data_IF_385298037384
#
_entry.id   IF_385298037384
#
_cell.length_a   1.000
_cell.length_b   1.000
_cell.length_c   1.000
_cell.angle_alpha   90.00
_cell.angle_beta   90.00
_cell.angle_gamma   90.00
#
_symmetry.space_group_name_H-M   'P 1'
#
loop_
_entity.id
_entity.type
_entity.pdbx_description
1 polymer ?
#
# COMPACT_ATOMS: atom_id res chain seq x y z
N UNK A 1 4.20 -43.68 1.11
CA UNK A 1 5.28 -43.75 1.15
C UNK A 1 6.37 -43.00 -0.08
N UNK A 2 6.49 -43.02 -1.36
CA UNK A 2 7.09 -42.64 -2.77
C UNK A 2 6.51 -41.37 -2.63
N UNK A 3 5.39 -40.43 -1.82
CA UNK A 3 5.40 -39.02 -1.67
C UNK A 3 6.78 -38.78 -1.20
N UNK A 4 7.10 -38.98 0.32
CA UNK A 4 8.16 -38.78 1.05
C UNK A 4 9.49 -39.07 0.63
N UNK A 5 9.12 -39.83 0.02
CA UNK A 5 11.11 -40.12 -0.68
C UNK A 5 10.65 -39.15 -1.61
N UNK A 6 10.01 -38.51 -2.51
CA UNK A 6 9.98 -37.68 -3.49
C UNK A 6 10.40 -36.42 -3.08
N UNK A 7 10.01 -35.48 -1.72
CA UNK A 7 9.66 -34.70 -0.77
C UNK A 7 10.95 -34.78 -0.49
N UNK A 8 11.37 -35.73 0.71
CA UNK A 8 13.05 -35.92 0.72
C UNK A 8 14.12 -35.40 -0.05
N UNK A 9 13.76 -36.05 -0.71
CA UNK A 9 14.88 -35.77 -2.29
C UNK A 9 14.72 -34.38 -2.42
N UNK A 10 13.80 -33.80 -3.23
CA UNK A 10 13.33 -32.26 -3.47
C UNK A 10 13.83 -31.23 -2.60
N UNK A 11 13.83 -31.95 -0.87
CA UNK A 11 14.41 -31.19 0.36
C UNK A 11 15.95 -31.17 0.43
N UNK A 12 16.32 -32.46 0.06
CA UNK A 12 18.10 -32.70 -0.17
C UNK A 12 18.18 -32.01 -0.81
N UNK A 13 17.99 -31.46 -2.33
CA UNK A 13 18.22 -30.96 -2.87
C UNK A 13 18.48 -29.35 -2.91
N UNK A 14 17.00 -29.25 -2.51
CA UNK A 14 17.02 -27.54 -1.80
C UNK A 14 17.87 -26.93 -1.13
N UNK A 15 18.46 -28.14 0.02
CA UNK A 15 19.64 -27.68 1.37
C UNK A 15 21.14 -28.05 -0.20
N UNK A 16 21.34 -28.42 -0.91
CA UNK A 16 22.12 -28.11 -1.89
C UNK A 16 22.68 -27.09 -2.16
N UNK A 17 21.29 -26.29 -2.38
CA UNK A 17 20.94 -25.13 -3.57
C UNK A 17 20.43 -23.83 -2.71
N UNK A 18 20.27 -23.77 -0.89
CA UNK A 18 20.24 -23.21 -0.03
C UNK A 18 20.62 -21.83 -0.44
N UNK A 19 21.78 -21.81 -1.02
CA UNK A 19 22.78 -20.29 -0.79
C UNK A 19 22.35 -19.76 -1.86
N UNK A 20 21.98 -20.58 -3.15
CA UNK A 20 21.61 -19.63 -4.43
C UNK A 20 19.97 -19.08 -4.43
N UNK A 21 19.41 -19.88 -3.67
CA UNK A 21 17.88 -19.85 -3.68
C UNK A 21 17.63 -18.28 -2.70
N UNK A 22 18.54 -18.67 -1.34
CA UNK A 22 18.55 -17.67 -0.26
C UNK A 22 18.84 -16.21 -0.68
N UNK A 23 20.06 -16.30 -1.97
CA UNK A 23 20.55 -14.75 -2.73
C UNK A 23 19.00 -14.60 -3.69
N UNK A 24 18.81 -15.24 -4.34
CA UNK A 24 17.81 -14.71 -5.18
C UNK A 24 16.21 -14.38 -4.76
N UNK A 25 15.71 -15.29 -3.45
CA UNK A 25 14.84 -14.80 -3.06
C UNK A 25 14.55 -14.20 -2.31
N UNK A 26 15.77 -14.08 -1.40
CA UNK A 26 15.86 -13.35 -0.25
C UNK A 26 16.47 -11.83 0.23
N UNK A 27 17.85 -12.27 -0.36
CA UNK A 27 18.75 -11.28 -0.37
C UNK A 27 18.67 -10.35 -1.54
N UNK A 28 18.48 -10.83 -2.66
CA UNK A 28 18.41 -9.80 -3.70
C UNK A 28 17.06 -8.73 -3.45
N UNK A 29 16.00 -9.49 -3.69
CA UNK A 29 14.66 -8.33 -3.39
C UNK A 29 15.16 -7.16 -2.20
N UNK A 30 15.56 -8.26 -0.95
CA UNK A 30 15.85 -7.23 0.35
C UNK A 30 16.64 -6.15 0.01
N UNK A 31 17.87 -6.42 -0.48
CA UNK A 31 19.01 -5.34 -0.95
C UNK A 31 18.02 -4.62 -2.12
N UNK A 32 17.68 -4.80 -2.91
CA UNK A 32 17.32 -3.57 -3.90
C UNK A 32 15.98 -3.09 -3.19
N UNK A 33 14.97 -3.59 -2.09
CA UNK A 33 13.73 -2.85 -1.28
C UNK A 33 14.75 -1.83 -0.70
N UNK A 34 15.79 -2.16 0.30
CA UNK A 34 16.47 -1.35 0.94
C UNK A 34 17.12 -0.28 0.33
N UNK A 35 17.78 -0.49 -0.90
CA UNK A 35 17.86 0.41 -1.76
C UNK A 35 17.36 1.24 -2.42
N UNK A 36 16.76 0.86 -2.77
CA UNK A 36 15.03 1.75 -3.43
C UNK A 36 14.32 2.49 -2.55
N UNK A 37 13.99 2.09 -1.00
CA UNK A 37 13.81 2.15 0.40
C UNK A 37 14.81 3.92 0.25
N UNK A 38 16.12 3.79 0.54
CA UNK A 38 16.60 4.82 1.15
C UNK A 38 16.88 5.90 0.12
N UNK A 39 16.61 5.55 -1.40
CA UNK A 39 16.85 6.31 -2.76
C UNK A 39 15.43 7.01 -2.73
N UNK A 40 13.98 6.31 -2.47
CA UNK A 40 13.08 6.56 -2.68
C UNK A 40 11.93 6.56 -1.39
N UNK A 41 12.56 7.36 -0.56
CA UNK A 41 11.49 7.91 0.83
C UNK A 41 11.47 8.98 0.59
N UNK A 42 11.68 9.82 -0.12
CA UNK A 42 11.36 11.90 -0.31
C UNK A 42 9.92 11.21 -1.30
N UNK A 43 10.01 10.12 -2.45
CA UNK A 43 9.12 9.67 -3.34
C UNK A 43 7.78 9.51 -2.62
N UNK A 44 7.99 8.49 -1.70
CA UNK A 44 6.89 7.41 -1.18
C UNK A 44 6.12 8.18 0.07
N UNK A 45 7.16 8.48 0.91
CA UNK A 45 6.86 9.61 2.20
C UNK A 45 6.37 10.96 1.30
N UNK A 46 5.21 11.02 1.26
CA UNK A 46 4.59 12.05 1.29
C UNK A 46 5.14 13.09 2.55
N UNK A 47 5.83 14.06 2.58
CA UNK A 47 5.07 14.93 3.59
C UNK A 47 4.04 15.05 3.85
N UNK A 48 2.81 15.40 4.78
CA UNK A 48 1.57 15.75 4.55
C UNK A 48 1.14 16.66 3.64
N UNK A 49 0.70 16.17 2.82
CA UNK A 49 0.38 16.77 1.06
C UNK A 49 0.34 18.66 1.35
N UNK A 50 2.06 18.82 1.04
CA UNK A 50 1.48 20.50 0.86
C UNK A 50 0.97 20.37 -0.30
N UNK A 51 -0.31 21.42 0.32
CA UNK A 51 -1.54 21.96 -0.93
C UNK A 51 -0.63 22.66 -1.59
N UNK A 52 -0.39 21.84 -2.73
CA UNK A 52 0.42 23.33 -3.58
C UNK A 52 -0.43 24.35 -4.55
N UNK A 53 -1.20 24.28 -4.37
CA UNK A 53 -2.54 25.31 -4.62
C UNK A 53 -2.13 26.59 -3.95
N UNK A 54 -2.03 27.48 -4.77
CA UNK A 54 -2.10 28.74 -3.92
C UNK A 54 -3.09 29.37 -3.67
N UNK A 55 -3.61 29.59 -2.54
CA UNK A 55 -4.61 30.15 -1.84
C UNK A 55 -3.84 31.13 -1.49
N UNK A 56 -5.21 32.22 -2.10
CA UNK A 56 -5.39 33.91 -1.59
C UNK A 56 -6.22 34.09 -0.80
N UNK A 57 -5.83 34.80 0.63
CA UNK A 57 -7.57 34.96 2.15
C UNK A 57 -7.20 36.17 1.62
N UNK A 58 -8.44 36.51 1.30
CA UNK A 58 -9.48 37.94 1.66
C UNK A 58 -10.07 38.37 2.61
N UNK A 59 -9.50 38.83 3.76
CA UNK A 59 -10.36 39.12 4.72
C UNK A 59 -10.77 39.94 5.20
N UNK A 60 -12.23 40.50 5.26
CA UNK A 60 -13.20 40.90 5.42
C UNK A 60 -13.45 41.52 6.18
N UNK A 61 -13.61 40.66 7.15
CA UNK A 61 -13.85 40.39 8.71
C UNK A 61 -12.69 41.10 9.82
N UNK A 62 -13.09 42.76 9.91
CA UNK A 62 -12.04 43.42 10.75
C UNK A 62 -11.97 42.84 11.87
N UNK A 63 -12.73 42.08 12.33
CA UNK A 63 -13.28 41.83 14.08
C UNK A 63 -12.10 40.57 14.68
N UNK A 64 -11.84 40.08 15.93
CA UNK A 64 -11.10 38.93 16.12
C UNK A 64 -10.92 37.70 15.30
N UNK A 65 -12.17 37.23 15.20
CA UNK A 65 -12.33 35.95 14.97
C UNK A 65 -12.09 35.61 13.33
N UNK A 66 -12.33 36.73 12.78
CA UNK A 66 -11.65 36.90 11.00
C UNK A 66 -10.30 36.40 11.40
N UNK A 67 -9.14 37.28 12.18
CA UNK A 67 -8.00 37.57 12.07
C UNK A 67 -7.71 36.36 12.59
N UNK A 68 -8.08 35.43 13.64
CA UNK A 68 -7.58 34.59 13.68
C UNK A 68 -7.87 33.50 12.85
N UNK A 69 -9.33 33.63 12.00
CA UNK A 69 -8.54 32.03 10.58
C UNK A 69 -7.54 32.38 10.03
N UNK A 70 -7.03 33.87 9.72
CA UNK A 70 -6.22 34.25 9.02
C UNK A 70 -4.58 33.93 9.48
N UNK A 71 -4.56 34.34 10.61
CA UNK A 71 -3.08 33.47 11.24
C UNK A 71 -3.16 31.58 11.23
N UNK A 72 -4.06 31.63 12.01
CA UNK A 72 -4.47 29.96 11.34
C UNK A 72 -4.01 29.61 10.35
N UNK A 73 -4.05 29.79 9.17
CA UNK A 73 -3.99 29.44 7.87
C UNK A 73 -2.41 30.06 7.50
N UNK A 74 -2.10 31.52 8.13
CA UNK A 74 -0.51 31.81 8.15
C UNK A 74 0.37 30.39 8.87
N UNK A 75 0.06 30.22 9.96
CA UNK A 75 0.77 28.86 10.77
C UNK A 75 0.68 27.62 10.17
N UNK A 76 -0.48 27.52 9.56
CA UNK A 76 -0.75 26.00 8.59
C UNK A 76 0.44 26.25 7.33
N UNK A 77 0.55 27.38 6.64
CA UNK A 77 1.89 27.82 5.80
C UNK A 77 2.94 27.57 6.07
N UNK A 78 3.02 28.19 7.27
CA UNK A 78 4.78 28.36 8.39
C UNK A 78 5.09 26.90 8.53
N UNK A 79 3.88 25.58 8.99
CA UNK A 79 4.24 24.51 8.91
C UNK A 79 4.05 23.55 7.63
N UNK A 80 4.24 24.16 6.61
CA UNK A 80 4.31 23.87 4.71
C UNK A 80 3.30 22.46 4.36
N UNK A 81 2.01 22.87 5.16
CA UNK A 81 0.65 21.89 4.86
C UNK A 81 0.17 22.41 3.62
N UNK A 82 -0.56 23.99 3.61
CA UNK A 82 -0.95 24.39 2.89
C UNK A 82 0.25 25.69 1.98
N UNK A 83 -0.10 26.41 0.86
CA UNK A 83 0.46 27.35 0.32
C UNK A 83 -0.31 28.70 0.28
N UNK A 84 0.43 29.42 0.94
CA UNK A 84 -0.51 31.04 0.98
C UNK A 84 -0.02 31.99 -0.13
N UNK A 85 -0.50 33.05 -1.00
CA UNK A 85 0.47 33.99 -1.90
C UNK A 85 -0.43 35.14 -1.33
N UNK A 86 0.57 35.75 -1.31
CA UNK A 86 -0.14 37.43 -1.27
C UNK A 86 -0.34 38.19 -2.27
N UNK A 87 -0.20 37.36 -3.70
CA UNK A 87 0.31 38.13 -4.80
C UNK A 87 -1.94 37.35 -5.44
N UNK A 88 -2.65 38.25 -5.47
CA UNK A 88 -4.25 37.71 -6.10
C UNK A 88 -4.29 37.43 -7.20
N UNK A 89 -3.47 37.70 -8.02
CA UNK A 89 -3.26 37.35 -9.65
C UNK A 89 -2.64 36.08 -9.88
N UNK A 90 -1.72 35.92 -8.62
CA UNK A 90 -0.91 34.11 -9.14
C UNK A 90 -1.87 33.16 -7.86
N UNK A 91 -2.79 33.68 -7.56
CA UNK A 91 -4.05 32.89 -6.55
C UNK A 91 -4.36 31.66 -7.69
N UNK A 92 -4.65 30.72 -7.26
CA UNK A 92 -5.33 29.67 -7.88
C UNK A 92 -6.44 29.61 -7.21
N UNK A 93 -6.66 29.90 -5.64
CA UNK A 93 -8.12 29.36 -4.97
C UNK A 93 -8.10 30.76 -4.04
N UNK A 94 -9.16 31.17 -4.00
CA UNK A 94 -9.53 32.89 -3.24
C UNK A 94 -10.59 32.06 -2.41
N UNK A 95 -10.38 32.18 -0.84
CA UNK A 95 -11.16 32.37 0.20
C UNK A 95 -10.97 33.94 0.60
N UNK A 96 -12.60 34.06 1.07
CA UNK A 96 -13.35 35.13 1.13
C UNK A 96 -13.96 34.95 2.53
N UNK A 97 -13.19 36.01 3.35
CA UNK A 97 -13.67 35.48 5.12
C UNK A 97 -14.63 37.09 5.34
N UNK A 98 -16.11 36.52 5.10
CA UNK A 98 -16.90 37.73 4.74
C UNK A 98 -17.09 38.87 5.68
N UNK A 99 -17.46 39.79 5.73
CA UNK A 99 -16.93 41.21 6.76
C UNK A 99 -18.71 41.05 8.03
N UNK A 100 -19.21 40.03 8.21
CA UNK A 100 -20.20 39.65 9.05
C UNK A 100 -19.89 38.30 9.89
N UNK A 101 -18.76 38.02 9.55
CA UNK A 101 -17.81 36.43 10.18
C UNK A 101 -17.84 36.46 11.84
N UNK A 102 -17.54 36.86 12.17
CA UNK A 102 -17.62 37.18 13.88
C UNK A 102 -18.76 36.78 14.22
N UNK A 103 -19.83 37.78 13.51
CA UNK A 103 -21.32 37.95 14.27
C UNK A 103 -22.10 36.80 13.52
N UNK A 104 -21.87 35.97 12.63
CA UNK A 104 -22.02 34.75 12.40
C UNK A 104 -21.88 33.94 13.29
N UNK A 105 -20.58 33.60 13.48
CA UNK A 105 -19.99 32.65 14.81
C UNK A 105 -20.45 33.08 15.97
N UNK A 106 -20.68 33.94 16.05
CA UNK A 106 -20.79 34.34 17.82
C UNK A 106 -22.49 34.35 17.76
N UNK A 107 -23.64 34.54 16.80
CA UNK A 107 -24.70 33.91 17.03
C UNK A 107 -25.10 32.36 16.71
N UNK A 108 -24.06 31.72 16.85
CA UNK A 108 -24.22 29.90 16.16
C UNK A 108 -24.64 29.65 15.39
N UNK A 109 -24.67 30.56 13.80
CA UNK A 109 -25.05 29.98 12.49
C UNK A 109 -24.33 28.84 12.46
N UNK A 110 -24.57 27.54 12.07
CA UNK A 110 -23.38 26.48 11.78
C UNK A 110 -23.73 26.57 10.03
N UNK A 111 -23.80 27.39 9.30
CA UNK A 111 -23.26 27.48 8.06
C UNK A 111 -21.42 28.07 7.64
N UNK A 112 -21.18 27.61 7.02
CA UNK A 112 -19.63 27.89 6.89
C UNK A 112 -19.67 29.02 6.05
N UNK A 113 -19.37 30.33 6.40
CA UNK A 113 -19.58 32.03 5.81
C UNK A 113 -18.18 31.96 5.30
N UNK A 114 -17.09 30.71 5.05
CA UNK A 114 -15.86 31.54 4.19
C UNK A 114 -16.31 30.55 2.90
N UNK A 115 -16.40 31.55 2.01
CA UNK A 115 -16.44 30.94 0.44
C UNK A 115 -15.17 31.10 -0.13
N UNK A 116 -14.83 29.84 -1.02
CA UNK A 116 -13.85 29.47 -1.86
C UNK A 116 -13.85 29.59 -3.42
N UNK A 117 -13.79 30.31 -3.59
CA UNK A 117 -13.53 30.76 -5.07
C UNK A 117 -12.22 29.66 -5.88
N UNK A 118 -12.55 29.07 -7.24
CA UNK A 118 -11.75 28.95 -8.02
C UNK A 118 -11.55 29.63 -9.24
N UNK A 119 -10.39 29.99 -9.11
CA UNK A 119 -10.00 31.21 -10.70
C UNK A 119 -9.31 30.63 -11.85
N UNK A 120 -8.49 29.48 -11.27
CA UNK A 120 -8.32 28.81 -12.57
C UNK A 120 -8.31 27.13 -12.76
N UNK A 121 -7.56 26.94 -13.15
CA UNK A 121 -7.86 25.12 -13.42
C UNK A 121 -7.22 24.52 -12.38
N UNK A 122 -7.68 24.65 -10.91
CA UNK A 122 -7.59 23.54 -10.05
C UNK A 122 -7.89 22.32 -10.05
N UNK A 123 -7.31 21.02 -9.67
CA UNK A 123 -8.46 19.95 -9.06
C UNK A 123 -9.28 20.13 -8.26
N UNK A 124 -10.41 19.37 -8.55
CA UNK A 124 -11.43 19.21 -7.62
C UNK A 124 -11.10 18.85 -6.22
N UNK A 125 -10.18 18.01 -5.84
CA UNK A 125 -9.41 18.04 -4.95
C UNK A 125 -8.74 18.55 -3.87
N UNK A 126 -7.93 19.72 -5.05
CA UNK A 126 -7.25 20.67 -4.11
C UNK A 126 -8.97 21.14 -3.43
N UNK A 127 -9.50 22.09 -3.97
CA UNK A 127 -10.51 22.45 -3.80
C UNK A 127 -10.61 22.23 -2.53
N UNK A 128 -11.39 20.75 -2.54
CA UNK A 128 -12.21 20.38 -1.61
C UNK A 128 -11.53 19.69 -0.33
N UNK A 129 -9.59 20.43 -0.23
CA UNK A 129 -9.17 19.75 0.68
C UNK A 129 -9.11 21.23 1.66
N UNK A 130 -8.88 22.62 0.33
CA UNK A 130 -8.93 23.91 1.45
C UNK A 130 -10.77 24.67 2.03
N UNK A 131 -11.67 23.55 1.05
CA UNK A 131 -13.15 24.08 1.92
C UNK A 131 -13.11 23.38 3.14
N UNK A 132 -12.38 21.64 3.08
CA UNK A 132 -12.54 20.83 4.64
C UNK A 132 -11.54 21.34 5.67
N UNK A 133 -10.17 21.82 5.22
CA UNK A 133 -9.53 22.64 6.19
C UNK A 133 -10.06 24.02 6.94
N UNK A 134 -11.14 25.14 5.89
CA UNK A 134 -11.84 26.02 6.16
C UNK A 134 -12.71 25.74 7.41
N UNK A 135 -13.64 25.05 7.03
CA UNK A 135 -14.62 24.32 7.83
C UNK A 135 -14.06 23.46 8.89
N UNK A 136 -13.06 22.71 9.05
CA UNK A 136 -12.89 22.47 10.42
C UNK A 136 -12.50 23.87 11.28
N UNK A 137 -11.52 24.53 10.97
CA UNK A 137 -11.07 25.77 12.01
C UNK A 137 -12.17 26.94 11.70
N UNK A 138 -13.36 26.62 10.94
CA UNK A 138 -14.57 27.63 11.73
C UNK A 138 -15.37 26.72 12.67
N UNK A 139 -15.20 25.13 12.63
CA UNK A 139 -16.25 23.99 13.25
C UNK A 139 -15.39 24.51 14.47
N UNK A 140 -14.21 24.88 14.83
CA UNK A 140 -13.59 24.90 16.28
C UNK A 140 -13.85 26.27 16.72
N UNK A 141 -14.06 27.18 16.03
CA UNK A 141 -14.11 28.73 16.56
C UNK A 141 -15.60 28.57 17.10
N UNK A 142 -16.97 27.86 16.19
CA UNK A 142 -17.44 27.76 17.05
C UNK A 142 -18.01 27.14 18.05
N UNK A 143 -17.75 25.34 18.36
CA UNK A 143 -17.25 25.14 19.78
C UNK A 143 -16.81 25.71 20.67
N UNK A 144 -15.81 26.74 20.57
CA UNK A 144 -14.85 27.49 21.31
C UNK A 144 -16.30 28.80 22.23
N UNK A 145 -16.76 29.55 21.30
CA UNK A 145 -17.78 30.18 21.50
C UNK A 145 -19.28 29.87 22.11
N UNK A 146 -19.31 28.26 21.63
CA UNK A 146 -20.94 28.12 22.06
C UNK A 146 -20.09 27.53 23.64
N UNK A 147 -18.75 26.99 23.95
CA UNK A 147 -18.29 26.80 25.00
C UNK A 147 -17.99 27.87 26.05
N UNK A 148 -17.59 28.92 25.61
CA UNK A 148 -18.01 30.19 26.25
C UNK A 148 -18.62 30.69 26.89
N UNK A 149 -20.41 30.25 26.03
CA UNK A 149 -21.34 31.01 26.31
C UNK A 149 -22.21 30.16 27.99
N UNK A 150 -21.90 28.73 27.50
CA UNK A 150 -21.88 27.34 28.40
C UNK A 150 -21.24 28.07 29.73
N UNK A 151 -20.08 28.22 29.79
CA UNK A 151 -19.53 28.40 30.95
C UNK A 151 -19.80 29.68 31.75
N UNK A 152 -20.05 30.36 30.85
CA UNK A 152 -20.51 31.78 31.07
C UNK A 152 -22.01 31.69 31.86
N UNK A 153 -22.77 31.13 31.33
CA UNK A 153 -24.33 31.14 32.10
C UNK A 153 -24.63 30.08 32.76
N UNK A 154 -23.78 28.95 33.13
CA UNK A 154 -23.51 27.98 34.19
C UNK A 154 -23.12 28.25 35.46
N UNK A 155 -22.01 29.19 35.24
CA UNK A 155 -21.35 29.69 36.63
C UNK A 155 -21.29 30.98 36.83
N UNK A 156 -22.34 31.50 36.03
CA UNK A 156 -22.32 33.14 36.42
C UNK A 156 -21.00 33.73 37.28
N UNK A 157 -20.03 33.58 35.83
CA UNK A 157 -18.72 34.45 36.14
C UNK A 157 -18.19 35.70 34.77
N UNK A 158 -17.85 36.43 34.81
CA UNK A 158 -17.55 37.81 34.12
C UNK A 158 -16.59 36.57 32.66
N UNK A 159 -16.88 37.67 31.98
CA UNK A 159 -16.58 37.28 30.31
C UNK A 159 -15.32 36.60 30.19
N UNK A 160 -14.52 37.63 31.06
CA UNK A 160 -12.33 37.01 30.73
C UNK A 160 -12.27 36.02 31.69
N UNK A 161 -13.10 35.68 32.74
CA UNK A 161 -13.04 34.28 33.59
C UNK A 161 -13.89 33.36 32.64
N UNK A 162 -14.54 33.65 32.55
CA UNK A 162 -15.12 32.60 31.04
C UNK A 162 -14.13 32.00 30.06
N UNK A 163 -13.59 33.01 29.43
CA UNK A 163 -12.20 32.71 28.09
C UNK A 163 -11.37 31.94 28.94
N UNK A 164 -11.27 32.55 30.06
CA UNK A 164 -9.66 31.38 30.39
C UNK A 164 -10.47 30.07 31.05
N UNK A 165 -11.35 29.89 31.47
CA UNK A 165 -12.21 28.80 32.04
C UNK A 165 -12.46 27.69 30.12
N UNK A 166 -13.21 28.46 29.67
CA UNK A 166 -13.56 27.77 28.10
C UNK A 166 -12.12 27.56 27.95
N UNK A 167 -11.09 27.88 27.29
CA UNK A 167 -9.92 27.74 26.53
C UNK A 167 -8.84 26.36 27.51
N UNK A 168 -9.30 26.59 28.75
CA UNK A 168 -8.31 25.54 29.27
C UNK A 168 -9.34 24.02 29.90
N UNK A 169 -10.44 23.99 29.57
CA UNK A 169 -11.48 22.85 28.89
C UNK A 169 -11.01 22.66 27.66
N UNK A 170 -11.15 22.92 26.77
CA UNK A 170 -10.64 23.08 25.47
C UNK A 170 -9.28 22.52 25.13
N UNK A 171 -8.48 22.80 25.99
CA UNK A 171 -6.98 22.46 25.53
C UNK A 171 -6.77 21.08 26.81
N UNK A 172 -7.67 20.65 27.84
CA UNK A 172 -7.53 19.50 27.91
C UNK A 172 -8.65 18.59 27.69
N UNK A 173 -9.17 18.86 27.17
CA UNK A 173 -10.57 18.11 26.53
C UNK A 173 -9.85 17.59 25.04
N UNK A 174 -8.72 18.98 24.32
CA UNK A 174 -7.86 18.55 22.94
C UNK A 174 -6.58 17.46 23.10
N UNK A 175 -6.59 17.47 24.76
CA UNK A 175 -5.24 16.86 25.50
C UNK A 175 -5.85 15.12 25.95
N UNK A 176 -7.28 14.80 25.94
CA UNK A 176 -7.66 13.71 26.44
C UNK A 176 -8.08 13.19 24.95
N UNK A 177 -8.78 14.03 23.85
CA UNK A 177 -9.14 13.21 22.67
C UNK A 177 -7.76 13.65 21.88
N UNK A 178 -7.05 14.27 22.01
CA UNK A 178 -5.80 13.73 21.17
C UNK A 178 -5.12 12.64 21.50
N UNK A 179 -5.14 11.72 22.82
CA UNK A 179 -4.56 10.52 23.20
C UNK A 179 -5.69 9.78 22.95
N UNK A 180 -6.91 9.76 23.22
CA UNK A 180 -7.82 9.04 22.22
C UNK A 180 -8.08 8.73 20.89
N UNK A 181 -7.73 10.04 20.47
CA UNK A 181 -7.88 10.30 18.77
C UNK A 181 -6.18 9.63 18.55
N UNK A 182 -5.66 9.64 19.39
CA UNK A 182 -4.77 8.86 18.44
C UNK A 182 -4.32 7.46 18.25
N UNK A 183 -5.33 6.94 19.70
CA UNK A 183 -5.77 5.49 19.79
C UNK A 183 -6.56 5.34 18.67
N UNK A 184 -7.37 6.62 18.67
CA UNK A 184 -8.70 6.21 17.55
C UNK A 184 -8.72 6.26 16.27
N UNK A 185 -7.72 7.34 16.01
CA UNK A 185 -7.16 7.68 14.31
C UNK A 185 -6.19 6.62 13.84
N UNK A 186 -5.51 5.82 14.68
CA UNK A 186 -5.03 4.23 14.72
C UNK A 186 -6.05 3.61 13.92
N UNK A 187 -7.23 3.67 14.35
CA UNK A 187 -8.24 2.90 13.55
C UNK A 187 -8.86 3.68 12.05
N UNK A 188 -9.03 4.93 12.04
CA UNK A 188 -9.70 5.49 10.46
C UNK A 188 -9.15 6.36 9.59
N UNK A 189 -7.48 6.87 10.44
CA UNK A 189 -6.91 7.40 8.97
C UNK A 189 -6.24 6.16 8.65
N UNK A 190 -6.37 5.58 7.36
CA UNK A 190 -5.46 4.90 6.55
C UNK A 190 -3.83 5.36 6.76
N UNK A 191 -3.61 4.43 7.60
CA UNK A 191 -2.17 4.63 7.74
C UNK A 191 -1.72 4.64 6.87
N UNK A 192 -1.09 5.98 6.68
CA UNK A 192 0.48 6.22 5.99
C UNK A 192 1.17 5.02 5.87
N UNK A 193 1.13 4.27 4.42
CA UNK A 193 2.30 3.55 4.48
C UNK A 193 3.81 4.03 4.06
N UNK A 194 4.13 3.62 5.31
CA UNK A 194 5.90 4.17 5.09
C UNK A 194 6.56 3.56 3.94
N UNK A 195 7.60 4.01 3.27
CA UNK A 195 8.71 3.55 2.48
C UNK A 195 8.69 2.08 2.52
N UNK A 196 9.29 1.53 3.67
CA UNK A 196 8.92 0.60 4.33
C UNK A 196 8.35 -0.36 4.10
N UNK A 197 7.09 -0.17 4.10
CA UNK A 197 5.97 -0.81 4.34
C UNK A 197 5.52 -1.11 2.76
N UNK A 198 5.69 0.08 2.13
CA UNK A 198 5.19 -0.51 0.41
C UNK A 198 6.35 -1.03 0.02
N UNK A 199 7.95 -0.62 0.21
CA UNK A 199 8.71 -1.44 -0.59
C UNK A 199 8.92 -2.89 -0.30
N UNK A 200 9.22 -3.59 1.19
CA UNK A 200 8.62 -4.89 1.04
C UNK A 200 8.18 -5.06 0.68
N UNK A 201 6.46 -5.15 0.65
CA UNK A 201 5.89 -5.40 0.01
C UNK A 201 5.87 -5.40 -1.72
N UNK A 202 5.75 -4.79 -1.91
CA UNK A 202 6.55 -4.29 -3.83
C UNK A 202 7.14 -5.86 -4.05
N UNK A 203 8.34 -5.89 -3.55
CA UNK A 203 9.67 -6.87 -3.59
C UNK A 203 8.92 -8.11 -3.95
N UNK A 204 7.78 -8.80 -2.69
CA UNK A 204 7.27 -9.71 -3.17
C UNK A 204 6.77 -10.24 -4.59
N UNK A 205 6.31 -9.30 -5.10
CA UNK A 205 6.51 -9.42 -7.24
C UNK A 205 7.28 -10.01 -7.56
N UNK A 206 8.56 -9.19 -7.05
CA UNK A 206 9.88 -10.02 -7.70
C UNK A 206 9.98 -10.88 -7.26
N UNK A 207 9.75 -11.37 -6.11
CA UNK A 207 9.86 -12.72 -6.13
C UNK A 207 9.12 -13.49 -6.79
N UNK A 208 7.71 -13.75 -6.71
CA UNK A 208 6.91 -14.27 -7.73
C UNK A 208 7.54 -14.10 -9.48
N UNK A 209 8.10 -12.88 -9.46
CA UNK A 209 8.86 -13.47 -11.06
C UNK A 209 9.94 -14.20 -11.36
N UNK A 210 10.85 -13.99 -10.12
CA UNK A 210 11.79 -15.27 -9.96
C UNK A 210 11.41 -16.37 -9.73
N UNK A 211 10.58 -16.68 -8.67
CA UNK A 211 10.01 -17.88 -8.92
C UNK A 211 9.34 -19.13 -10.17
N UNK A 212 8.57 -18.08 -10.63
CA UNK A 212 7.93 -18.46 -12.44
C UNK A 212 9.17 -19.01 -12.89
N UNK A 213 9.80 -17.67 -13.37
CA UNK A 213 11.50 -18.06 -14.12
C UNK A 213 11.78 -18.95 -13.34
N UNK A 214 12.05 -19.63 -12.23
CA UNK A 214 12.93 -20.89 -11.70
C UNK A 214 12.65 -21.61 -12.33
N UNK A 215 10.83 -22.04 -12.00
CA UNK A 215 10.20 -23.17 -12.19
C UNK A 215 10.22 -23.53 -13.72
N UNK A 216 10.08 -22.88 -14.28
CA UNK A 216 10.12 -22.78 -16.14
C UNK A 216 11.65 -23.16 -16.65
N UNK A 217 12.46 -22.66 -16.07
CA UNK A 217 13.65 -22.78 -16.37
C UNK A 217 14.00 -24.54 -15.98
N UNK A 218 13.61 -24.62 -14.97
CA UNK A 218 13.64 -26.00 -14.55
C UNK A 218 12.95 -27.23 -15.18
N UNK A 219 11.97 -26.90 -16.05
CA UNK A 219 11.22 -27.74 -16.64
C UNK A 219 11.79 -27.89 -17.52
N UNK A 220 12.36 -26.68 -18.28
CA UNK A 220 12.53 -26.91 -19.59
C UNK A 220 14.13 -27.24 -19.99
N UNK A 221 15.25 -27.17 -18.83
CA UNK A 221 16.16 -27.43 -18.53
C UNK A 221 16.28 -29.02 -17.84
N UNK A 222 15.58 -30.15 -18.20
CA UNK A 222 15.47 -31.12 -17.13
C UNK A 222 17.29 -32.11 -17.02
N UNK A 223 18.07 -31.46 -17.67
CA UNK A 223 19.42 -32.14 -18.01
C UNK A 223 20.31 -31.40 -17.07
N UNK A 224 19.78 -30.85 -16.46
CA UNK A 224 20.69 -29.98 -15.17
C UNK A 224 20.59 -30.36 -13.99
N UNK A 225 19.48 -31.11 -13.60
CA UNK A 225 19.30 -31.36 -12.68
C UNK A 225 19.09 -33.49 -12.89
N UNK A 226 20.53 -34.12 -12.12
CA UNK A 226 20.41 -35.34 -12.43
C UNK A 226 19.04 -36.28 -11.92
N UNK A 227 18.32 -35.43 -10.68
CA UNK A 227 17.18 -35.46 -10.09
C UNK A 227 16.27 -35.95 -11.15
N UNK A 228 15.52 -35.24 -11.69
CA UNK A 228 14.84 -35.17 -13.06
C UNK A 228 14.52 -36.15 -13.79
N UNK A 229 16.08 -36.75 -14.51
CA UNK A 229 16.22 -38.21 -14.98
C UNK A 229 15.58 -39.32 -14.23
N UNK A 230 16.48 -39.59 -12.73
CA UNK A 230 16.24 -40.14 -11.90
C UNK A 230 14.51 -40.42 -11.45
N UNK A 231 13.83 -39.28 -11.22
CA UNK A 231 12.39 -39.33 -11.10
C UNK A 231 11.53 -39.47 -12.22
N UNK A 232 12.17 -39.41 -13.59
CA UNK A 232 11.66 -40.69 -14.83
C UNK A 232 11.42 -41.53 -14.54
N UNK A 233 12.16 -41.95 -13.56
CA UNK A 233 13.01 -43.53 -13.30
C UNK A 233 11.77 -44.35 -12.83
N UNK A 234 10.85 -43.54 -11.79
CA UNK A 234 10.07 -43.90 -10.81
C UNK A 234 8.91 -44.38 -11.21
N UNK A 235 8.18 -44.92 -10.50
CA UNK A 235 6.92 -46.25 -11.23
C UNK A 235 5.99 -45.07 -10.76
N UNK A 236 5.82 -43.60 -11.05
CA UNK A 236 5.10 -42.67 -10.95
C UNK A 236 4.35 -42.04 -12.61
N UNK A 237 2.91 -42.52 -12.28
CA UNK A 237 2.19 -41.36 -13.26
C UNK A 237 2.28 -40.03 -13.28
N UNK A 238 2.64 -39.89 -14.46
CA UNK A 238 2.23 -38.09 -14.77
C UNK A 238 2.05 -37.51 -13.96
N UNK A 239 0.61 -37.78 -13.31
CA UNK A 239 -0.59 -37.22 -12.78
C UNK A 239 0.53 -36.94 -11.20
N UNK A 240 1.01 -38.20 -10.95
CA UNK A 240 1.77 -37.86 -9.26
C UNK A 240 2.84 -37.47 -9.32
N UNK A 241 3.57 -37.17 -10.47
CA UNK A 241 4.60 -36.61 -10.59
C UNK A 241 4.51 -35.32 -10.57
N UNK A 242 3.83 -34.75 -11.80
CA UNK A 242 3.21 -33.10 -11.48
C UNK A 242 3.30 -32.97 -9.99
N UNK A 243 1.86 -33.83 -9.47
CA UNK A 243 1.61 -33.11 -8.38
C UNK A 243 2.15 -33.22 -6.94
N UNK A 244 3.02 -33.89 -6.83
CA UNK A 244 4.62 -33.94 -6.25
C UNK A 244 5.40 -32.82 -6.59
N UNK A 245 6.14 -32.81 -7.25
CA UNK A 245 6.58 -31.55 -7.87
C UNK A 245 6.25 -30.24 -7.80
N UNK A 246 4.96 -30.16 -7.92
CA UNK A 246 4.01 -28.61 -7.85
C UNK A 246 4.00 -28.21 -6.14
N UNK A 247 3.67 -29.15 -5.24
CA UNK A 247 3.66 -29.42 -3.96
C UNK A 247 4.93 -29.51 -3.41
N UNK A 248 6.01 -29.99 -3.85
CA UNK A 248 7.31 -29.85 -3.68
C UNK A 248 7.96 -28.44 -3.75
N UNK A 249 7.53 -27.34 -5.14
CA UNK A 249 7.90 -26.21 -5.23
C UNK A 249 7.53 -25.66 -4.75
N UNK A 250 5.90 -25.62 -3.99
CA UNK A 250 5.25 -24.68 -3.19
C UNK A 250 5.74 -24.39 -2.08
N UNK A 251 5.99 -25.80 -1.06
CA UNK A 251 6.48 -26.03 0.15
C UNK A 251 8.15 -25.07 0.10
N UNK A 252 9.16 -25.76 -1.11
CA UNK A 252 10.01 -24.72 -0.77
C UNK A 252 10.29 -23.23 -1.01
N UNK A 253 9.16 -22.86 -2.15
CA UNK A 253 9.33 -21.13 -2.20
C UNK A 253 8.41 -20.65 -1.31
N UNK A 254 7.34 -21.47 -0.32
CA UNK A 254 6.46 -20.33 0.77
C UNK A 254 7.75 -20.45 1.79
N UNK A 255 8.55 -21.66 2.34
CA UNK A 255 9.35 -21.21 2.91
C UNK A 255 10.20 -20.05 2.88
N UNK A 256 11.19 -19.78 1.65
CA UNK A 256 12.05 -18.55 1.00
C UNK A 256 11.17 -17.44 1.82
N UNK A 257 9.88 -17.55 1.04
CA UNK A 257 8.63 -16.02 1.00
C UNK A 257 8.40 -15.90 2.27
N UNK A 258 8.13 -16.63 3.55
CA UNK A 258 8.04 -16.61 4.65
C UNK A 258 9.49 -16.04 5.25
N UNK A 259 10.84 -16.79 4.76
CA UNK A 259 12.01 -16.46 5.49
C UNK A 259 12.16 -14.90 5.14
N UNK A 260 11.89 -14.36 3.80
CA UNK A 260 11.96 -12.91 3.54
C UNK A 260 10.97 -11.79 4.28
N UNK A 261 9.47 -12.44 4.44
CA UNK A 261 9.15 -11.61 5.38
C UNK A 261 9.32 -11.56 6.71
N UNK A 262 9.96 -12.98 7.57
CA UNK A 262 10.69 -12.87 8.99
C UNK A 262 11.69 -11.61 8.76
N UNK A 263 12.99 -11.57 8.00
CA UNK A 263 13.84 -10.97 7.93
C UNK A 263 13.42 -9.17 7.72
N UNK A 264 12.57 -8.99 6.85
CA UNK A 264 11.79 -7.51 6.45
C UNK A 264 11.73 -7.75 8.33
N UNK A 265 10.51 -7.88 8.62
CA UNK A 265 10.07 -7.99 10.39
C UNK A 265 11.16 -7.64 11.13
N UNK A 266 12.48 -8.05 11.05
CA UNK A 266 13.70 -8.10 12.11
C UNK A 266 14.35 -6.88 11.71
N UNK A 267 14.51 -6.59 10.33
CA UNK A 267 15.00 -4.99 9.91
C UNK A 267 14.36 -4.28 10.55
N UNK A 268 12.93 -3.87 10.08
CA UNK A 268 11.73 -3.11 9.97
C UNK A 268 11.12 -3.80 11.10
N UNK A 269 10.76 -3.40 12.00
CA UNK A 269 9.66 -4.01 13.06
C UNK A 269 7.67 -3.68 12.34
N UNK A 270 7.85 -2.63 11.95
CA UNK A 270 6.79 -1.83 11.21
C UNK A 270 6.31 -2.49 10.02
N UNK A 271 7.06 -3.39 9.27
CA UNK A 271 6.81 -4.06 8.07
C UNK A 271 5.74 -4.94 8.58
N UNK A 272 4.86 -5.62 7.70
CA UNK A 272 3.95 -6.85 7.73
C UNK A 272 3.28 -6.80 8.88
N UNK A 273 3.05 -5.57 9.86
CA UNK A 273 2.20 -5.39 10.90
C UNK A 273 1.04 -5.86 10.37
N UNK A 274 0.23 -6.40 11.28
CA UNK A 274 -1.34 -7.01 11.70
C UNK A 274 -1.45 -8.41 11.94
N UNK A 275 -2.40 -8.62 10.65
CA UNK A 275 -2.62 -10.29 11.03
C UNK A 275 -1.75 -10.71 9.81
N UNK A 276 -0.63 -11.53 10.38
CA UNK A 276 0.69 -12.19 9.64
C UNK A 276 -0.28 -13.66 9.04
N UNK A 277 -0.76 -14.71 9.63
CA UNK A 277 -1.47 -15.29 9.34
C UNK A 277 -2.82 -15.19 7.99
N UNK A 278 -2.78 -13.93 7.83
CA UNK A 278 -3.78 -13.34 6.75
C UNK A 278 -3.03 -13.13 5.68
N UNK A 279 -1.89 -12.49 5.80
CA UNK A 279 -0.78 -12.08 4.94
C UNK A 279 -0.23 -13.66 4.87
N UNK A 280 0.23 -14.25 5.38
CA UNK A 280 1.32 -16.04 5.22
C UNK A 280 -0.02 -16.60 4.21
N UNK A 281 -1.31 -16.39 4.65
CA UNK A 281 -2.89 -17.13 3.82
C UNK A 281 -2.72 -16.49 2.51
N UNK A 282 -2.38 -15.35 1.97
CA UNK A 282 -2.55 -14.41 0.80
C UNK A 282 -1.36 -14.79 0.13
N UNK A 283 0.01 -14.75 0.84
CA UNK A 283 1.06 -15.14 -0.31
C UNK A 283 1.36 -16.78 -0.62
N UNK A 284 0.65 -17.69 0.46
CA UNK A 284 0.29 -19.05 -0.13
C UNK A 284 -0.80 -19.32 -1.68
N UNK A 285 -1.80 -18.60 -1.26
CA UNK A 285 -2.44 -18.69 -3.00
C UNK A 285 -2.26 -18.10 -4.02
N UNK A 286 -1.43 -16.94 -3.98
CA UNK A 286 -0.47 -15.73 -4.53
C UNK A 286 0.55 -16.78 -5.81
N UNK A 287 1.56 -17.73 -4.24
CA UNK A 287 2.49 -18.61 -4.48
C UNK A 287 1.81 -19.80 -5.85
N UNK A 288 0.87 -20.25 -4.76
CA UNK A 288 0.01 -21.70 -5.76
C UNK A 288 -0.31 -21.15 -7.11
N UNK A 289 -0.98 -19.62 -7.40
CA UNK A 289 -1.42 -19.45 -8.69
C UNK A 289 0.08 -19.20 -9.59
N UNK A 290 1.14 -18.82 -9.22
CA UNK A 290 2.35 -18.57 -9.91
C UNK A 290 2.98 -20.05 -10.49
N UNK A 291 2.84 -20.89 -9.42
CA UNK A 291 3.49 -22.42 -9.76
C UNK A 291 2.57 -22.92 -10.57
N UNK A 292 1.51 -22.76 -10.92
CA UNK A 292 0.16 -23.24 -11.67
C UNK A 292 0.52 -22.93 -13.18
N UNK A 293 0.92 -21.49 -13.06
CA UNK A 293 1.28 -21.06 -14.80
C UNK A 293 2.66 -20.81 -14.87
N UNK A 294 3.40 -21.49 -14.59
CA UNK A 294 4.96 -21.43 -14.39
C UNK A 294 4.95 -23.17 -15.13
N UNK A 295 4.23 -23.82 -14.61
CA UNK A 295 4.07 -25.48 -14.62
C UNK A 295 3.45 -25.22 -16.43
N UNK A 296 2.37 -24.74 -16.66
CA UNK A 296 1.73 -24.91 -17.56
C UNK A 296 2.47 -23.69 -18.99
N UNK A 297 2.81 -22.73 -18.79
CA UNK A 297 3.88 -21.67 -19.60
C UNK A 297 5.16 -22.86 -19.80
N UNK A 298 5.62 -23.49 -19.14
CA UNK A 298 6.39 -24.18 -19.55
C UNK A 298 6.64 -25.26 -20.27
N UNK A 299 5.63 -25.74 -20.32
CA UNK A 299 4.85 -26.91 -21.67
C UNK A 299 5.27 -26.03 -23.31
N UNK A 300 5.35 -24.68 -23.08
CA UNK A 300 5.19 -23.96 -24.71
C UNK A 300 6.61 -23.29 -24.73
N UNK A 301 7.52 -23.33 -23.89
CA UNK A 301 8.42 -22.59 -23.92
C UNK A 301 9.64 -23.83 -24.31
N UNK A 302 10.77 -23.67 -24.91
CA UNK A 302 11.77 -24.13 -25.99
C UNK A 302 13.38 -23.83 -24.96
N UNK A 303 14.31 -24.84 -24.95
CA UNK A 303 15.52 -23.55 -24.68
C UNK A 303 16.37 -23.06 -25.21
N UNK A 304 15.68 -22.46 -26.42
CA UNK A 304 16.22 -21.47 -27.72
C UNK A 304 14.99 -20.31 -26.82
N UNK A 305 14.08 -20.06 -26.52
CA UNK A 305 13.12 -19.21 -26.24
C UNK A 305 12.83 -18.72 -24.52
N UNK A 306 13.74 -19.80 -23.85
CA UNK A 306 13.53 -19.30 -22.44
C UNK A 306 14.22 -18.48 -21.86
N UNK A 307 15.31 -17.95 -22.41
CA UNK A 307 15.90 -16.73 -21.79
C UNK A 307 15.69 -15.56 -22.47
N UNK A 308 14.57 -15.05 -23.44
CA UNK A 308 13.63 -13.97 -23.75
C UNK A 308 12.79 -14.34 -22.56
N UNK A 309 12.20 -15.14 -22.90
CA UNK A 309 10.58 -15.55 -21.84
C UNK A 309 10.84 -14.90 -20.31
N UNK A 310 12.15 -15.75 -19.55
CA UNK A 310 12.51 -15.15 -18.57
C UNK A 310 12.62 -13.59 -18.34
N UNK A 311 13.32 -13.19 -19.28
CA UNK A 311 13.63 -11.74 -19.40
C UNK A 311 11.94 -10.95 -19.38
N UNK A 312 11.16 -11.23 -20.67
CA UNK A 312 10.29 -10.53 -19.98
C UNK A 312 9.23 -10.85 -18.90
N UNK A 313 9.18 -11.88 -18.20
CA UNK A 313 8.70 -11.95 -16.82
C UNK A 313 9.17 -11.21 -16.08
N UNK A 314 10.03 -11.50 -15.80
CA UNK A 314 10.97 -10.42 -14.72
C UNK A 314 10.71 -9.03 -14.86
N UNK A 315 11.03 -8.50 -15.80
CA UNK A 315 10.73 -7.48 -16.31
C UNK A 315 9.54 -6.78 -15.79
N UNK A 316 8.56 -7.72 -16.40
CA UNK A 316 7.08 -7.82 -16.33
C UNK A 316 7.11 -7.27 -15.23
N UNK A 317 7.33 -8.38 -14.19
CA UNK A 317 6.73 -8.52 -12.41
C UNK A 317 7.31 -7.18 -11.97
N UNK A 318 8.56 -6.50 -12.25
CA UNK A 318 9.04 -5.40 -11.74
C UNK A 318 8.80 -3.68 -12.09
N UNK A 319 8.23 -4.13 -13.40
CA UNK A 319 7.36 -2.65 -13.59
C UNK A 319 6.20 -2.27 -13.16
N UNK A 320 5.01 -3.97 -13.46
CA UNK A 320 3.89 -3.61 -12.97
C UNK A 320 3.51 -3.71 -11.83
N UNK A 321 3.85 -4.29 -10.70
CA UNK A 321 4.30 -4.15 -9.28
C UNK A 321 4.16 -3.25 -8.17
N UNK A 322 4.85 -1.84 -8.96
CA UNK A 322 4.73 -0.91 -8.24
C UNK A 322 6.32 -1.21 -7.36
N UNK A 323 7.16 -2.10 -7.59
CA UNK A 323 8.34 -2.39 -7.25
C UNK A 323 9.49 -1.13 -7.76
N UNK A 324 8.80 -0.58 -8.46
CA UNK A 324 9.88 0.80 -9.08
C UNK A 324 8.80 2.13 -9.49
N UNK A 325 8.08 3.06 -8.18
CA UNK A 325 7.23 3.88 -8.46
C UNK A 325 7.29 4.67 -9.64
N UNK A 326 7.51 3.98 -11.00
CA UNK A 326 7.31 5.17 -11.74
C UNK A 326 5.92 5.95 -12.01
N UNK A 327 4.96 5.51 -11.33
CA UNK A 327 3.87 6.15 -11.52
C UNK A 327 3.86 7.67 -11.03
N UNK A 328 4.81 7.23 -10.02
CA UNK A 328 5.30 8.74 -9.41
C UNK A 328 6.30 9.35 -10.01
N UNK A 329 7.13 8.99 -10.72
CA UNK A 329 8.09 9.50 -10.66
C UNK A 329 7.74 10.34 -12.19
N UNK A 330 6.85 9.75 -12.59
CA UNK A 330 6.57 10.57 -14.26
C UNK A 330 4.88 10.41 -14.71
N UNK A 331 3.61 11.25 -14.44
CA UNK A 331 2.75 11.22 -15.36
C UNK A 331 2.62 10.58 -16.41
N UNK A 332 3.68 10.25 -17.30
CA UNK A 332 3.29 9.43 -18.60
C UNK A 332 3.36 8.31 -18.14
N UNK A 333 3.38 7.72 -16.76
CA UNK A 333 4.10 6.14 -16.13
C UNK A 333 2.82 6.18 -15.71
N UNK A 334 1.72 6.73 -15.45
CA UNK A 334 1.11 6.57 -14.96
C UNK A 334 -0.29 5.47 -14.43
N UNK A 335 -0.16 4.43 -15.72
CA UNK A 335 -0.65 3.49 -15.56
C UNK A 335 -0.37 2.23 -15.46
N UNK A 336 1.07 2.35 -14.41
CA UNK A 336 1.76 1.15 -14.21
C UNK A 336 1.68 1.46 -12.64
N UNK A 337 1.14 2.43 -11.97
CA UNK A 337 0.84 2.90 -10.37
C UNK A 337 -0.64 1.95 -10.43
N UNK A 338 -1.91 2.34 -11.60
CA UNK A 338 -3.36 1.75 -11.31
C UNK A 338 -3.53 0.42 -12.36
N UNK A 339 -2.69 -0.93 -11.76
CA UNK A 339 -2.87 -1.92 -13.03
C UNK A 339 -3.75 -2.71 -11.80
N UNK A 340 -4.29 -3.97 -12.57
CA UNK A 340 -4.98 -5.36 -11.77
C UNK A 340 -4.34 -6.09 -11.09
N UNK A 341 -2.52 -5.93 -11.73
CA UNK A 341 -1.46 -7.13 -11.21
C UNK A 341 -0.86 -6.33 -10.06
N UNK A 342 -0.78 -5.05 -9.90
CA UNK A 342 -0.60 -4.21 -8.20
C UNK A 342 -2.14 -4.24 -7.74
N UNK A 343 -3.06 -3.85 -7.81
CA UNK A 343 -4.53 -4.54 -7.70
C UNK A 343 -4.56 -5.77 -6.78
N UNK A 344 -3.73 -6.48 -7.28
CA UNK A 344 -3.92 -8.30 -6.98
C UNK A 344 -2.99 -8.81 -6.07
N UNK A 345 -2.05 -8.57 -6.20
CA UNK A 345 -0.53 -9.00 -5.78
C UNK A 345 -0.09 -7.87 -4.40
N UNK A 346 -0.22 -6.76 -4.51
CA UNK A 346 0.32 -5.95 -3.75
C UNK A 346 -0.88 -5.27 -2.45
N UNK A 347 -1.96 -4.92 -2.90
CA UNK A 347 -2.54 -4.06 -2.17
C UNK A 347 -3.57 -4.55 -1.18
N UNK A 348 -4.23 -5.78 -1.21
CA UNK A 348 -4.32 -6.72 -0.09
C UNK A 348 -3.54 -6.49 1.15
N UNK A 349 -2.00 -6.86 0.93
CA UNK A 349 -1.01 -7.22 1.51
C UNK A 349 -0.97 -5.63 2.71
N UNK A 350 -1.08 -4.56 1.57
CA UNK A 350 -0.81 -3.41 2.06
C UNK A 350 -2.32 -3.09 3.32
N UNK A 351 -3.21 -3.22 2.90
CA UNK A 351 -4.58 -3.52 3.62
C UNK A 351 -4.51 -4.01 4.65
N UNK A 352 -4.24 -5.29 4.54
CA UNK A 352 -3.84 -5.86 6.18
C UNK A 352 -2.37 -5.36 6.82
N UNK A 353 -1.84 -4.62 6.38
CA UNK A 353 -0.69 -4.11 7.27
C UNK A 353 -1.30 -3.31 7.97
N UNK A 354 -2.40 -1.57 7.34
CA UNK A 354 -3.37 -1.14 7.73
C UNK A 354 -4.44 -1.41 8.29
N UNK A 355 -4.50 -2.90 8.45
CA UNK A 355 -5.96 -2.97 9.68
C UNK A 355 -7.34 -3.01 8.74
N UNK A 356 -7.05 -2.59 7.50
CA UNK A 356 -8.04 -2.62 6.65
C UNK A 356 -8.65 -4.12 6.32
N UNK A 357 -10.03 -3.81 5.67
CA UNK A 357 -10.85 -4.86 5.54
C UNK A 357 -10.12 -5.36 4.41
N UNK A 358 -10.46 -6.82 3.56
CA UNK A 358 -10.01 -7.19 2.52
C UNK A 358 -11.16 -8.32 1.99
N UNK A 359 -12.30 -8.06 2.94
CA UNK A 359 -13.62 -8.55 2.12
C UNK A 359 -13.50 -8.45 0.57
N UNK A 360 -13.57 -7.71 0.06
CA UNK A 360 -13.25 -7.00 -1.32
C UNK A 360 -12.30 -8.21 -2.24
N UNK A 361 -11.62 -8.45 -1.90
CA UNK A 361 -10.22 -9.20 -2.23
C UNK A 361 -10.87 -11.10 -2.43
N UNK A 362 -11.87 -11.57 -1.62
CA UNK A 362 -12.19 -12.59 -1.04
C UNK A 362 -12.25 -13.44 -2.35
N UNK A 363 -13.34 -13.28 -2.99
CA UNK A 363 -14.11 -13.36 -4.38
C UNK A 363 -12.72 -13.42 -5.32
N UNK A 364 -11.88 -12.27 -5.47
CA UNK A 364 -11.06 -12.56 -6.18
C UNK A 364 -10.00 -13.61 -6.56
N UNK A 365 -9.47 -13.56 -4.81
CA UNK A 365 -8.82 -15.00 -4.11
C UNK A 365 -9.10 -15.95 -4.40
N UNK A 366 -10.77 -16.56 -4.03
CA UNK A 366 -11.19 -17.33 -4.68
C UNK A 366 -11.22 -18.02 -6.32
N UNK A 367 -11.37 -16.88 -6.87
CA UNK A 367 -11.46 -17.03 -8.21
C UNK A 367 -10.10 -17.39 -8.79
N UNK A 368 -8.63 -16.96 -8.25
CA UNK A 368 -8.02 -16.39 -8.77
C UNK A 368 -7.52 -18.48 -8.36
N UNK A 369 -7.84 -19.50 -7.14
CA UNK A 369 -7.32 -20.60 -6.51
C UNK A 369 -8.44 -21.30 -7.83
N UNK A 370 -9.43 -21.32 -8.11
CA UNK A 370 -9.89 -22.33 -9.30
C UNK A 370 -9.56 -22.21 -10.02
N UNK A 371 -9.03 -21.01 -11.11
CA UNK A 371 -8.56 -20.85 -12.14
C UNK A 371 -7.09 -21.86 -12.29
N UNK A 372 -6.11 -21.45 -11.10
CA UNK A 372 -5.10 -21.81 -10.58
C UNK A 372 -5.05 -23.44 -10.57
N UNK A 373 -6.04 -24.20 -10.26
CA UNK A 373 -6.65 -25.41 -10.03
C UNK A 373 -7.04 -25.84 -11.19
N UNK A 374 -8.00 -25.38 -11.97
CA UNK A 374 -7.68 -25.40 -13.76
C UNK A 374 -7.07 -25.39 -14.65
N UNK A 375 -5.92 -24.36 -14.41
CA UNK A 375 -4.73 -24.11 -15.00
C UNK A 375 -3.42 -25.28 -14.57
N UNK A 376 -3.54 -26.10 -13.60
CA UNK A 376 -2.63 -27.10 -13.33
C UNK A 376 -2.81 -28.83 -13.69
N UNK A 377 -4.62 -28.96 -13.91
CA UNK A 377 -5.05 -29.72 -14.36
C UNK A 377 -4.67 -29.71 -15.76
N UNK A 378 -4.96 -28.86 -16.93
CA UNK A 378 -4.48 -28.98 -17.98
C UNK A 378 -3.23 -28.63 -18.23
N UNK A 379 -2.32 -28.64 -17.51
CA UNK A 379 -0.89 -28.79 -17.69
C UNK A 379 -0.88 -30.28 -17.37
N UNK A 380 -1.06 -31.28 -16.74
CA UNK A 380 -1.24 -32.60 -16.17
C UNK A 380 -1.84 -33.28 -17.51
N UNK A 381 -3.08 -32.74 -18.46
CA UNK A 381 -3.95 -33.38 -19.80
C UNK A 381 -2.93 -33.15 -20.94
N UNK A 382 -2.30 -32.51 -20.59
CA UNK A 382 -1.15 -31.91 -21.71
C UNK A 382 -0.03 -32.94 -21.97
N UNK A 383 0.73 -33.16 -20.62
CA UNK A 383 1.60 -33.90 -20.46
C UNK A 383 1.40 -35.50 -20.81
N UNK A 384 0.45 -35.52 -20.15
CA UNK A 384 -0.14 -36.91 -20.38
C UNK A 384 -0.14 -37.41 -21.93
N UNK A 385 -1.14 -36.52 -22.83
CA UNK A 385 -1.06 -36.16 -24.44
C UNK A 385 0.34 -36.68 -25.21
N UNK A 386 1.27 -36.05 -24.60
CA UNK A 386 2.64 -36.08 -24.85
C UNK A 386 3.39 -37.44 -25.04
N UNK A 387 3.24 -37.75 -23.33
CA UNK A 387 3.75 -39.17 -23.38
C UNK A 387 3.03 -40.44 -23.83
N UNK A 388 1.98 -39.95 -24.32
CA UNK A 388 0.95 -41.23 -25.08
C UNK A 388 1.26 -41.89 -26.59
N UNK A 389 2.29 -40.40 -27.07
CA UNK A 389 2.22 -40.45 -28.61
C UNK A 389 4.24 -40.41 -28.36
#
# INVERSE_FOLDING_TARGET
>A
MEFWYFLKANLQMMLKQFHMLFFMIVLAPLVIGLFINFSGKSVVERKPNKVDTLLYVENQDQEVLGNIVQKTLEQLNEREIITLTTDKEKAELIATIPTEFSKTVSEGQQTNPIQVQKKSKVSTSNQLTYEIILKNITGQLFEQVELKELVKNKKQVDDATATVLSTQILQRTNEVLSKELYQRNDYQTSRMLTSEQYFSTAQITMIWGIVLSTVVASAVKPELSGLNKRIKLLPLSVRQRETYGLISNFIQFYLFTLLYVGVWKVIHPSTFNGNLLGIAGILAIQLFAMLSIAGFVSIFITEKTLGLVSSIISIGFVLFSGAIPLDKMSPMFHWFGDNLFRRVLVEPIIRMMQQESVGDFIIIYVAIVIVAIIIAELQIRCLQRREEY
#
